data_IF_009020283224
#
_entry.id   IF_009020283224
#
_cell.length_a   1.000
_cell.length_b   1.000
_cell.length_c   1.000
_cell.angle_alpha   90.00
_cell.angle_beta   90.00
_cell.angle_gamma   90.00
#
_symmetry.space_group_name_H-M   'P 1'
#
loop_
_entity.id
_entity.type
_entity.pdbx_description
1 polymer ?
#
# COMPACT_ATOMS: atom_id res chain seq x y z
N UNK A 1 -3.09 -15.13 -1.05
CA UNK A 1 -2.59 -14.40 -1.47
C UNK A 1 -3.32 -12.96 -0.24
N UNK A 2 -4.52 -12.88 -0.96
CA UNK A 2 -5.30 -11.59 -0.01
C UNK A 2 -4.75 -12.02 1.63
N UNK A 3 -4.94 -13.24 2.29
CA UNK A 3 -4.54 -13.13 3.72
C UNK A 3 -3.54 -12.39 3.83
N UNK A 4 -2.22 -12.81 3.13
CA UNK A 4 -1.07 -12.44 3.06
C UNK A 4 -0.73 -11.19 2.92
N UNK A 5 -1.25 -10.18 1.89
CA UNK A 5 -1.10 -8.97 2.07
C UNK A 5 -1.91 -8.00 3.48
N UNK A 6 -2.99 -8.45 3.74
CA UNK A 6 -3.89 -8.43 5.29
C UNK A 6 -2.97 -8.44 6.35
N UNK A 7 -2.31 -9.79 6.54
CA UNK A 7 -1.38 -9.84 7.62
C UNK A 7 0.01 -9.24 7.43
N UNK A 8 0.20 -8.69 6.30
CA UNK A 8 1.29 -7.88 6.22
C UNK A 8 1.16 -6.67 6.52
N UNK A 9 0.36 -6.17 6.16
CA UNK A 9 -0.24 -4.75 6.13
C UNK A 9 -0.39 -4.39 7.57
N UNK A 10 -1.36 -5.15 8.38
CA UNK A 10 -1.12 -5.24 9.74
C UNK A 10 0.20 -4.86 10.45
N UNK A 11 0.99 -5.63 9.98
CA UNK A 11 2.02 -5.85 10.73
C UNK A 11 3.44 -4.81 10.50
N UNK A 12 3.23 -4.36 9.00
CA UNK A 12 3.60 -2.61 8.96
C UNK A 12 2.87 -1.72 9.70
N UNK A 13 1.80 -1.83 9.89
CA UNK A 13 1.02 -1.13 10.89
C UNK A 13 1.58 -0.77 12.29
N UNK A 14 1.53 -1.96 12.40
CA UNK A 14 2.03 -2.37 13.93
C UNK A 14 3.41 -1.71 14.29
N UNK A 15 4.23 -1.98 13.49
CA UNK A 15 5.73 -1.67 13.42
C UNK A 15 5.85 -0.18 13.45
N UNK A 16 5.03 0.61 12.46
CA UNK A 16 5.19 1.97 11.93
C UNK A 16 4.15 2.68 13.27
N UNK A 17 3.05 2.01 14.27
CA UNK A 17 2.40 2.88 15.46
C UNK A 17 4.06 2.52 16.38
N UNK A 18 4.71 1.34 16.77
CA UNK A 18 5.74 1.48 17.76
C UNK A 18 6.48 2.54 17.67
N UNK A 19 6.66 3.19 16.44
CA UNK A 19 7.81 4.12 15.89
C UNK A 19 7.51 5.13 16.77
N UNK A 20 5.77 5.81 16.80
CA UNK A 20 5.27 6.92 17.07
C UNK A 20 5.25 6.58 18.97
N UNK A 21 4.91 5.47 19.52
CA UNK A 21 4.80 4.98 21.11
C UNK A 21 6.39 5.62 21.40
N UNK A 22 7.60 4.91 20.94
CA UNK A 22 8.87 4.93 21.58
C UNK A 22 9.38 6.66 20.88
N UNK A 23 8.68 7.22 19.86
CA UNK A 23 8.97 8.56 19.54
C UNK A 23 8.79 9.37 21.09
N UNK A 24 7.44 9.54 21.20
CA UNK A 24 7.20 10.23 22.42
C UNK A 24 7.83 10.30 23.75
N UNK A 25 8.34 8.97 23.95
CA UNK A 25 9.01 8.82 25.29
C UNK A 25 10.74 9.01 24.99
N UNK A 26 10.88 9.60 23.77
CA UNK A 26 12.57 9.26 23.34
C UNK A 26 13.65 10.15 24.44
N UNK A 27 13.44 11.24 24.72
CA UNK A 27 13.99 12.38 26.08
C UNK A 27 13.47 11.86 26.84
N UNK A 28 12.91 10.96 26.89
CA UNK A 28 12.87 10.50 28.74
C UNK A 28 14.22 9.55 29.73
N UNK A 29 14.78 8.83 28.67
CA UNK A 29 15.80 8.61 29.03
C UNK A 29 16.82 7.93 28.27
N UNK A 30 18.20 7.85 28.04
CA UNK A 30 18.93 6.96 27.00
C UNK A 30 18.09 5.51 26.56
N UNK A 31 18.24 5.02 27.74
CA UNK A 31 16.87 3.56 27.43
C UNK A 31 15.97 3.61 26.37
N UNK A 32 15.11 4.64 26.90
CA UNK A 32 13.98 5.51 25.81
C UNK A 32 14.31 5.53 24.33
N UNK A 33 15.02 6.43 24.38
CA UNK A 33 16.00 6.74 23.03
C UNK A 33 16.05 5.90 22.26
N UNK A 34 16.79 4.79 23.19
CA UNK A 34 17.32 3.76 22.09
C UNK A 34 16.21 2.66 21.72
N UNK A 35 15.28 2.37 22.83
CA UNK A 35 13.92 2.09 22.15
C UNK A 35 13.18 2.76 20.60
N UNK A 36 13.05 3.52 20.74
CA UNK A 36 12.64 4.40 19.42
C UNK A 36 13.63 4.25 18.62
N UNK A 37 15.34 4.05 18.42
CA UNK A 37 16.21 4.22 17.36
C UNK A 37 15.64 2.55 16.88
N UNK A 38 15.86 1.19 18.17
CA UNK A 38 15.64 -0.19 17.76
C UNK A 38 13.92 -0.06 16.51
N UNK A 39 13.07 0.74 17.28
CA UNK A 39 11.49 0.45 16.23
C UNK A 39 11.36 1.11 15.08
N UNK A 40 12.85 2.22 14.61
CA UNK A 40 12.61 2.70 13.34
C UNK A 40 13.90 1.73 12.56
N UNK A 41 14.75 1.57 13.25
CA UNK A 41 15.46 0.51 12.54
C UNK A 41 14.85 -0.84 12.04
N UNK A 42 13.64 -1.17 12.72
CA UNK A 42 13.01 -2.74 12.62
C UNK A 42 12.17 -2.60 11.53
N UNK A 43 11.37 -1.65 11.56
CA UNK A 43 10.54 -0.51 10.13
C UNK A 43 11.22 -0.59 9.57
N UNK A 44 12.40 0.14 9.10
CA UNK A 44 12.67 0.08 8.31
C UNK A 44 13.59 -1.25 7.22
N UNK A 45 14.11 -2.21 8.11
CA UNK A 45 14.46 -3.63 7.72
C UNK A 45 13.59 -4.20 7.16
N UNK A 46 11.96 -4.38 7.87
CA UNK A 46 11.04 -5.12 7.48
C UNK A 46 10.32 -4.72 6.56
N UNK A 47 10.07 -2.94 6.13
CA UNK A 47 9.11 -2.76 5.45
C UNK A 47 9.07 -3.61 4.39
N UNK A 48 10.33 -3.59 3.57
CA UNK A 48 10.24 -3.98 1.69
C UNK A 48 9.43 -5.48 1.33
N UNK A 49 9.63 -6.05 2.22
CA UNK A 49 9.06 -7.46 2.66
C UNK A 49 7.54 -7.45 3.03
N UNK A 50 7.45 -6.57 3.44
CA UNK A 50 6.01 -6.90 4.36
C UNK A 50 4.83 -5.41 3.04
N UNK A 51 5.55 -4.73 2.47
CA UNK A 51 4.91 -3.70 1.70
C UNK A 51 4.22 -4.30 0.80
N UNK A 52 4.71 -5.70 0.18
CA UNK A 52 4.30 -6.18 -0.89
C UNK A 52 4.87 -7.65 -0.97
N UNK A 53 4.17 -8.42 -1.35
CA UNK A 53 4.31 -9.97 -1.37
C UNK A 53 5.78 -10.36 -2.16
N UNK A 54 6.57 -10.87 -1.90
CA UNK A 54 8.02 -11.09 -2.63
C UNK A 54 9.04 -9.88 -2.41
N UNK A 55 8.59 -9.10 -1.64
CA UNK A 55 9.03 -7.89 -1.41
C UNK A 55 8.81 -6.59 -2.55
N UNK A 56 9.35 -5.00 -2.22
CA UNK A 56 8.59 -3.94 -2.73
C UNK A 56 9.71 -3.52 -4.04
N UNK A 57 10.78 -4.18 -3.51
CA UNK A 57 12.25 -3.70 -4.72
C UNK A 57 12.31 -4.63 -5.34
N UNK A 58 12.04 -4.18 -6.82
CA UNK A 58 12.17 -4.90 -8.52
C UNK A 58 10.79 -5.14 -8.44
N UNK A 59 9.65 -5.23 -7.33
CA UNK A 59 8.12 -5.36 -7.47
C UNK A 59 7.26 -4.82 -8.83
N UNK A 60 7.72 -3.60 -9.26
CA UNK A 60 7.29 -3.09 -10.60
C UNK A 60 7.94 -3.89 -12.14
N UNK A 61 8.99 -4.59 -11.89
CA UNK A 61 9.79 -4.75 -13.07
C UNK A 61 9.15 -6.41 -12.96
N UNK A 62 9.42 -6.86 -11.37
CA UNK A 62 8.49 -8.70 -12.08
C UNK A 62 7.32 -8.66 -12.38
N UNK A 63 6.13 -7.24 -12.15
CA UNK A 63 5.07 -6.99 -12.08
C UNK A 63 5.17 -7.07 -14.01
N UNK A 64 5.65 -6.15 -14.57
CA UNK A 64 5.83 -5.94 -16.12
C UNK A 64 6.59 -6.79 -17.04
N UNK A 65 7.15 -7.82 -16.37
CA UNK A 65 7.86 -8.95 -16.98
C UNK A 65 7.11 -10.33 -17.08
N UNK A 66 5.61 -9.99 -16.08
CA UNK A 66 4.85 -11.49 -16.06
C UNK A 66 4.97 -12.45 -14.93
N UNK A 67 5.56 -11.99 -14.17
CA UNK A 67 5.55 -13.41 -12.65
C UNK A 67 4.72 -13.04 -12.39
N UNK A 68 3.97 -14.30 -12.31
CA UNK A 68 2.94 -14.84 -12.17
C UNK A 68 2.46 -14.45 -10.02
N UNK A 69 3.11 -14.34 -9.64
CA UNK A 69 2.74 -13.94 -8.12
C UNK A 69 2.75 -12.61 -7.97
N UNK A 70 3.65 -11.94 -8.76
CA UNK A 70 3.45 -9.67 -9.14
C UNK A 70 2.26 -9.43 -9.34
N UNK A 71 2.34 -10.70 -10.74
CA UNK A 71 0.91 -10.22 -11.13
C UNK A 71 -0.46 -10.12 -10.56
N UNK A 72 -0.64 -11.42 -9.82
CA UNK A 72 -2.06 -11.68 -8.57
C UNK A 72 -1.26 -11.04 -7.52
N UNK A 73 -0.86 -10.36 -6.59
CA UNK A 73 -0.25 -9.57 -5.98
C UNK A 73 -0.59 -7.83 -5.89
N UNK A 74 -0.37 -7.80 -7.21
CA UNK A 74 -0.79 -6.27 -8.05
C UNK A 74 -2.26 -5.97 -8.03
N UNK A 75 -2.91 -7.58 -8.53
CA UNK A 75 -4.38 -7.07 -8.59
C UNK A 75 -4.82 -7.07 -6.85
N UNK A 76 -4.41 -7.82 -6.35
CA UNK A 76 -5.05 -8.29 -4.62
C UNK A 76 -4.87 -6.81 -3.83
N UNK A 77 -3.85 -6.04 -4.13
CA UNK A 77 -3.14 -5.58 -3.45
C UNK A 77 -4.52 -3.86 -3.81
N UNK A 78 -4.84 -3.71 -4.71
CA UNK A 78 -5.86 -2.32 -5.01
C UNK A 78 -6.72 -2.94 -4.44
N UNK A 79 -7.25 -4.62 -4.89
CA UNK A 79 -9.05 -4.71 -4.25
C UNK A 79 -8.96 -4.50 -3.14
N UNK A 80 -8.36 -4.77 -2.35
CA UNK A 80 -7.92 -4.91 -0.90
C UNK A 80 -8.12 -3.66 -0.03
N UNK A 81 -7.00 -2.77 -0.77
CA UNK A 81 -6.97 -1.55 -0.28
C UNK A 81 -5.99 -1.69 1.08
N UNK A 82 -5.51 -1.75 1.48
CA UNK A 82 -4.46 -2.38 2.22
C UNK A 82 -3.71 -0.61 2.98
N UNK A 83 -3.96 -0.17 4.48
CA UNK A 83 -3.48 0.78 4.68
C UNK A 83 -2.35 0.55 5.33
N UNK A 84 -1.96 1.37 5.38
CA UNK A 84 -0.14 1.39 6.06
C UNK A 84 0.71 2.39 5.60
N UNK A 85 1.73 3.33 6.50
CA UNK A 85 2.66 3.70 5.75
C UNK A 85 3.20 3.92 4.27
N UNK A 86 2.88 4.44 3.13
CA UNK A 86 2.77 5.12 2.04
C UNK A 86 2.03 3.83 0.83
N UNK A 87 1.34 3.16 1.50
CA UNK A 87 0.56 2.42 1.03
C UNK A 87 -0.25 3.39 -0.44
N UNK A 88 -0.66 4.37 -0.22
CA UNK A 88 -1.19 5.15 -0.99
C UNK A 88 -0.59 5.18 -2.74
N UNK A 89 0.77 5.44 -2.10
CA UNK A 89 1.85 5.59 -3.06
C UNK A 89 1.49 4.23 -3.65
N UNK A 90 1.95 3.13 -3.47
CA UNK A 90 2.17 1.85 -3.86
C UNK A 90 0.27 1.87 -4.90
N UNK A 91 -0.63 1.78 -4.08
CA UNK A 91 -2.06 1.52 -4.59
C UNK A 91 -1.97 2.27 -5.74
N UNK A 92 -1.42 3.46 -6.14
CA UNK A 92 -1.51 3.72 -7.99
C UNK A 92 -0.24 3.63 -8.83
N UNK A 93 0.75 3.51 -7.81
CA UNK A 93 1.95 2.75 -8.76
C UNK A 93 1.26 1.41 -9.44
N UNK A 94 1.06 0.78 -8.80
CA UNK A 94 0.73 -0.88 -8.89
C UNK A 94 -0.60 -0.44 -9.82
N UNK A 95 -1.68 0.23 -9.76
CA UNK A 95 -2.53 0.57 -11.01
C UNK A 95 -2.22 0.41 -12.50
N UNK A 96 -1.08 1.45 -11.80
CA UNK A 96 -0.68 2.21 -13.75
C UNK A 96 0.45 1.26 -13.74
N UNK A 97 1.26 0.40 -13.35
CA UNK A 97 1.88 -0.60 -13.96
C UNK A 97 1.22 -1.51 -14.81
N UNK A 98 0.32 -1.94 -13.52
CA UNK A 98 -0.47 -3.34 -14.03
C UNK A 98 -0.85 -3.37 -15.62
N UNK A 99 -0.90 -2.20 -15.83
CA UNK A 99 -1.80 -2.00 -17.37
C UNK A 99 -0.63 -2.68 -18.66
N UNK A 100 0.20 -2.48 -18.26
CA UNK A 100 1.39 -2.70 -18.91
C UNK A 100 1.92 -4.21 -18.88
N UNK A 101 1.26 -5.38 -17.74
CA UNK A 101 1.45 -6.15 -17.64
C UNK A 101 0.90 -7.26 -18.22
N UNK A 102 1.13 -8.61 -18.86
CA UNK A 102 0.58 -9.52 -19.25
C UNK A 102 -0.54 -10.34 -18.66
N UNK A 103 -1.07 -9.50 -18.28
CA UNK A 103 -2.53 -10.21 -17.41
C UNK A 103 -3.32 -11.08 -18.12
N UNK A 104 -4.03 -12.35 -17.19
CA UNK A 104 -4.60 -12.81 -17.99
C UNK A 104 -6.18 -11.87 -18.03
N UNK A 105 -7.09 -12.63 -18.86
CA UNK A 105 -8.63 -12.30 -19.04
C UNK A 105 -9.37 -11.97 -17.43
N UNK A 106 -9.09 -12.90 -16.91
CA UNK A 106 -10.16 -12.77 -15.20
C UNK A 106 -9.01 -11.37 -14.68
N UNK A 107 -7.44 -11.14 -14.74
CA UNK A 107 -7.03 -10.35 -14.18
C UNK A 107 -7.52 -8.90 -14.39
N UNK A 108 -7.31 -8.81 -15.83
CA UNK A 108 -7.23 -7.28 -16.61
C UNK A 108 -9.13 -6.80 -16.08
N UNK A 109 -10.15 -8.04 -15.83
CA UNK A 109 -11.54 -8.08 -16.04
C UNK A 109 -11.45 -7.32 -14.21
N UNK A 110 -10.94 -7.93 -13.40
CA UNK A 110 -10.56 -7.68 -12.10
C UNK A 110 -9.66 -6.13 -11.92
N UNK A 111 -9.19 -5.83 -12.45
CA UNK A 111 -8.20 -4.54 -12.60
C UNK A 111 -9.24 -3.42 -13.49
N UNK A 112 -9.91 -3.77 -14.29
CA UNK A 112 -10.65 -2.73 -14.61
C UNK A 112 -11.97 -2.37 -13.71
N UNK A 113 -12.55 -3.35 -12.60
CA UNK A 113 -13.59 -2.88 -11.96
C UNK A 113 -12.43 -2.31 -10.76
N UNK A 114 -11.30 -2.58 -10.27
CA UNK A 114 -10.79 -1.48 -9.57
C UNK A 114 -10.83 0.15 -9.81
N UNK A 115 -10.31 0.20 -11.06
CA UNK A 115 -10.14 0.90 -12.10
C UNK A 115 -11.67 2.36 -11.64
N UNK A 116 -12.81 1.38 -12.05
CA UNK A 116 -13.99 2.05 -12.42
C UNK A 116 -14.20 2.38 -11.26
N UNK A 117 -14.10 1.46 -9.92
CA UNK A 117 -14.32 1.73 -8.75
C UNK A 117 -13.35 3.49 -7.79
N UNK A 118 -12.41 3.44 -8.41
CA UNK A 118 -11.32 4.69 -8.47
C UNK A 118 -12.21 5.85 -8.91
N UNK A 119 -12.16 5.60 -10.21
CA UNK A 119 -13.01 6.57 -10.81
C UNK A 119 -14.25 6.77 -10.24
N UNK A 120 -14.58 6.84 -10.05
CA UNK A 120 -16.44 6.89 -9.45
C UNK A 120 -15.90 7.47 -8.04
N UNK A 121 -15.15 6.90 -7.44
CA UNK A 121 -15.03 7.71 -6.15
C UNK A 121 -14.43 9.15 -6.32
N UNK A 122 -13.80 9.17 -7.22
CA UNK A 122 -13.04 10.52 -7.18
C UNK A 122 -13.99 11.33 -7.82
N UNK A 123 -14.92 11.02 -8.49
CA UNK A 123 -15.99 12.30 -9.08
C UNK A 123 -16.74 12.29 -7.91
N UNK A 124 -17.16 11.43 -6.78
CA UNK A 124 -17.74 11.87 -5.62
C UNK A 124 -16.97 12.99 -5.15
N UNK A 125 -15.47 12.56 -4.50
CA UNK A 125 -14.79 13.52 -3.50
C UNK A 125 -14.96 14.94 -4.73
N UNK A 126 -14.71 15.48 -5.91
CA UNK A 126 -15.20 16.32 -6.95
C UNK A 126 -16.31 17.31 -6.54
N UNK A 127 -17.09 16.25 -6.38
CA UNK A 127 -18.36 16.85 -6.51
C UNK A 127 -18.70 17.34 -4.93
N UNK A 128 -17.75 17.01 -4.00
CA UNK A 128 -18.47 17.50 -2.20
C UNK A 128 -17.07 18.66 -2.04
N UNK A 129 -16.14 18.82 -3.22
CA UNK A 129 -15.40 19.63 -3.31
C UNK A 129 -15.72 21.13 -3.93
N UNK A 130 -16.79 21.05 -4.08
CA UNK A 130 -16.96 22.06 -5.26
C UNK A 130 -19.13 22.36 -4.68
N UNK A 131 -19.08 22.45 -3.58
CA UNK A 131 -20.59 22.18 -3.10
C UNK A 131 -20.91 24.02 -3.74
N UNK A 132 -20.87 24.99 -4.26
CA UNK A 132 -21.34 26.04 -4.28
C UNK A 132 -21.79 25.77 -6.02
N UNK A 133 -21.20 25.23 -6.84
CA UNK A 133 -21.49 25.00 -8.45
C UNK A 133 -22.46 23.82 -8.37
N UNK A 134 -22.72 23.53 -7.22
CA UNK A 134 -24.02 22.56 -6.93
C UNK A 134 -25.37 23.56 -6.52
N UNK A 135 -25.00 24.76 -6.25
CA UNK A 135 -25.97 25.09 -5.19
C UNK A 135 -26.58 26.20 -6.40
N UNK A 136 -25.67 27.02 -7.29
CA UNK A 136 -26.24 27.76 -8.55
C UNK A 136 -26.80 27.19 -9.77
#
# INVERSE_FOLDING_TARGET
MKLLIGKNSAEASRLHGRIHETFAKRDVSPEKREEWKQACEVFRRRYNELAFPGGYDGALDRLVAGNEEAMEAAICFPEMRPYFFRSGYMFDTLLRKAKHAPLSIEQSARLQLVVDQVRAWKALKRKKQRPDEASG
#
